data_IF_159948796067
#
_entry.id   IF_159948796067
#
_cell.length_a   1.000
_cell.length_b   1.000
_cell.length_c   1.000
_cell.angle_alpha   90.00
_cell.angle_beta   90.00
_cell.angle_gamma   90.00
#
_symmetry.space_group_name_H-M   'P 1'
#
loop_
_entity.id
_entity.type
_entity.pdbx_description
1 polymer ?
#
# COMPACT_ATOMS: atom_id res chain seq x y z
N UNK A 1 2.46 -7.92 -9.54
CA UNK A 1 2.23 -6.27 -9.26
C UNK A 1 3.46 -5.52 -9.20
N UNK A 2 4.37 -6.40 -8.53
CA UNK A 2 5.53 -5.68 -8.22
C UNK A 2 5.89 -5.42 -9.59
N UNK A 3 6.94 -4.19 -10.03
CA UNK A 3 7.53 -3.70 -11.32
C UNK A 3 8.57 -4.02 -11.56
N UNK A 4 8.76 -4.76 -13.38
CA UNK A 4 10.15 -4.89 -13.06
C UNK A 4 11.26 -4.22 -13.64
N UNK A 5 12.28 -4.54 -13.64
CA UNK A 5 13.75 -4.09 -14.40
C UNK A 5 13.22 -3.07 -15.06
N UNK A 6 12.53 -3.26 -16.76
CA UNK A 6 12.16 -2.34 -17.75
C UNK A 6 11.10 -1.31 -16.92
N UNK A 7 10.06 -1.63 -16.25
CA UNK A 7 9.44 -0.88 -15.78
C UNK A 7 9.87 0.31 -14.68
N UNK A 8 10.61 -0.22 -14.18
CA UNK A 8 11.74 0.72 -13.23
C UNK A 8 12.69 1.40 -13.66
N UNK A 9 13.12 1.09 -15.03
CA UNK A 9 14.41 2.23 -16.26
C UNK A 9 13.59 3.00 -16.82
N UNK A 10 12.13 2.68 -17.39
CA UNK A 10 11.21 3.37 -18.06
C UNK A 10 10.85 4.55 -16.78
N UNK A 11 10.60 4.37 -15.53
CA UNK A 11 10.11 5.32 -14.77
C UNK A 11 11.30 6.27 -14.85
N UNK A 12 12.74 5.89 -14.43
CA UNK A 12 13.50 7.02 -14.32
C UNK A 12 13.73 7.71 -15.42
N UNK A 13 13.77 6.66 -16.80
CA UNK A 13 13.66 7.64 -18.48
C UNK A 13 13.22 8.63 -18.18
N UNK A 14 11.84 8.41 -17.91
CA UNK A 14 10.52 9.58 -17.79
C UNK A 14 10.80 10.78 -17.17
N UNK A 15 11.15 10.24 -15.89
CA UNK A 15 11.57 11.18 -14.77
C UNK A 15 12.61 11.90 -15.07
N UNK A 16 13.79 11.61 -15.84
CA UNK A 16 14.93 12.56 -16.36
C UNK A 16 14.59 13.62 -17.56
N UNK A 17 13.57 13.26 -18.52
CA UNK A 17 13.25 13.82 -19.50
C UNK A 17 12.45 14.83 -19.10
N UNK A 18 11.48 14.54 -18.45
CA UNK A 18 10.52 15.74 -17.18
C UNK A 18 11.41 16.55 -16.61
N UNK A 19 12.74 15.87 -15.82
CA UNK A 19 13.24 17.20 -15.32
C UNK A 19 14.15 18.22 -15.76
N UNK A 20 14.75 17.52 -16.85
CA UNK A 20 15.30 18.46 -18.08
C UNK A 20 14.70 19.64 -18.48
N UNK A 21 13.62 19.19 -18.98
CA UNK A 21 12.41 19.68 -19.41
C UNK A 21 11.87 21.50 -18.58
N UNK A 22 11.43 20.76 -17.32
CA UNK A 22 11.32 22.18 -16.33
C UNK A 22 12.58 22.46 -16.28
N UNK A 23 13.46 22.40 -15.54
CA UNK A 23 14.83 23.12 -15.57
C UNK A 23 15.05 23.50 -16.90
N UNK A 24 15.23 23.25 -18.08
CA UNK A 24 14.98 24.14 -19.25
C UNK A 24 14.07 25.57 -19.32
N UNK A 25 12.72 25.13 -18.96
CA UNK A 25 11.90 26.37 -19.07
C UNK A 25 12.02 27.02 -17.63
N UNK A 26 12.19 26.74 -16.87
CA UNK A 26 12.09 27.20 -15.41
C UNK A 26 13.01 27.76 -15.04
N UNK A 27 14.42 27.80 -15.47
CA UNK A 27 15.79 28.51 -15.57
C UNK A 27 16.74 27.53 -14.30
N UNK A 28 17.75 27.11 -14.30
CA UNK A 28 19.06 26.82 -13.61
C UNK A 28 18.50 26.53 -12.45
N UNK A 29 18.09 27.79 -11.28
CA UNK A 29 17.56 27.42 -9.86
C UNK A 29 16.74 26.45 -9.74
N UNK A 30 15.64 26.21 -10.90
CA UNK A 30 15.00 24.99 -10.31
C UNK A 30 15.03 23.93 -10.28
N UNK A 31 14.33 23.10 -9.05
CA UNK A 31 14.90 21.82 -9.00
C UNK A 31 13.42 20.99 -9.13
N UNK A 32 13.53 20.25 -9.55
CA UNK A 32 12.38 18.98 -9.62
C UNK A 32 12.74 17.49 -9.74
N UNK A 33 12.04 16.99 -8.34
CA UNK A 33 11.93 15.62 -7.69
C UNK A 33 10.89 14.67 -7.55
N UNK A 34 11.61 13.56 -8.15
CA UNK A 34 10.29 12.54 -7.69
C UNK A 34 10.20 12.54 -5.96
N UNK A 35 8.61 12.56 -5.51
CA UNK A 35 8.33 12.05 -4.30
C UNK A 35 7.70 10.66 -4.54
N UNK A 36 6.91 10.52 -3.30
CA UNK A 36 5.96 9.86 -2.86
C UNK A 36 6.01 8.32 -3.45
N UNK A 37 5.28 7.41 -3.83
CA UNK A 37 4.94 6.06 -4.34
C UNK A 37 6.36 5.58 -5.15
N UNK A 38 6.44 6.44 -5.66
CA UNK A 38 7.67 6.08 -6.84
C UNK A 38 9.43 6.02 -6.02
N UNK A 39 9.42 6.62 -4.54
CA UNK A 39 10.77 6.80 -4.20
C UNK A 39 10.58 5.52 -2.92
N UNK A 40 9.56 6.02 -2.35
CA UNK A 40 9.27 4.68 -1.28
C UNK A 40 9.31 3.03 -1.62
N UNK A 41 9.18 2.81 -3.10
CA UNK A 41 8.82 1.67 -3.51
C UNK A 41 7.54 1.05 -3.68
N UNK A 42 6.38 1.49 -3.56
CA UNK A 42 5.16 1.27 -3.02
C UNK A 42 4.22 2.20 -4.36
N UNK A 43 4.72 1.69 -5.22
CA UNK A 43 4.11 1.94 -6.51
C UNK A 43 3.55 0.80 -7.50
N UNK A 44 2.41 0.74 -8.20
CA UNK A 44 2.14 -0.24 -9.35
C UNK A 44 3.24 0.11 -10.94
N UNK A 45 3.48 -0.43 -11.97
CA UNK A 45 3.92 -0.21 -13.01
C UNK A 45 2.95 0.74 -14.05
N UNK A 46 1.35 1.08 -13.81
CA UNK A 46 0.83 1.96 -14.12
C UNK A 46 0.43 2.92 -13.33
N UNK A 47 0.68 3.28 -11.96
CA UNK A 47 0.80 4.25 -10.92
C UNK A 47 1.19 5.67 -11.55
N UNK A 48 0.96 6.68 -11.13
CA UNK A 48 0.98 8.47 -11.39
C UNK A 48 2.81 8.29 -10.86
N UNK A 49 3.43 9.29 -11.26
CA UNK A 49 5.16 9.77 -10.80
C UNK A 49 4.28 10.76 -9.96
N UNK A 50 4.36 11.49 -8.66
CA UNK A 50 4.59 12.57 -7.96
C UNK A 50 6.03 13.56 -8.18
N UNK A 51 5.63 14.53 -8.55
CA UNK A 51 6.50 15.14 -8.27
C UNK A 51 6.72 16.95 -7.90
N UNK A 52 7.68 16.79 -6.95
CA UNK A 52 7.89 18.50 -6.55
C UNK A 52 8.57 19.34 -6.96
N UNK A 53 8.20 20.73 -7.51
CA UNK A 53 8.33 21.74 -8.28
C UNK A 53 8.91 22.72 -6.70
N UNK A 54 10.70 22.60 -6.99
CA UNK A 54 11.32 23.90 -6.35
C UNK A 54 12.49 24.53 -6.43
N UNK A 55 12.28 25.98 -5.29
CA UNK A 55 13.41 26.98 -6.08
C UNK A 55 12.66 27.08 -7.42
N UNK A 56 11.53 27.87 -7.35
CA UNK A 56 11.13 28.48 -8.79
C UNK A 56 10.54 29.36 -8.44
N UNK A 57 10.57 30.52 -9.35
CA UNK A 57 9.77 31.39 -9.41
C UNK A 57 8.07 31.80 -9.89
N UNK A 58 8.08 30.58 -10.82
CA UNK A 58 7.44 30.31 -11.64
C UNK A 58 5.97 29.94 -11.13
N UNK A 59 4.83 30.37 -11.30
CA UNK A 59 3.66 29.47 -11.17
C UNK A 59 3.34 28.37 -12.35
N UNK A 60 2.87 27.23 -11.37
CA UNK A 60 2.73 25.83 -12.67
C UNK A 60 1.66 26.33 -13.80
N UNK A 61 0.46 27.26 -13.72
CA UNK A 61 0.20 27.75 -14.89
C UNK A 61 0.77 28.17 -16.08
N UNK A 62 1.81 28.73 -15.62
CA UNK A 62 3.13 29.37 -16.93
C UNK A 62 3.51 28.29 -17.76
N UNK A 63 3.78 26.89 -17.11
CA UNK A 63 4.52 25.94 -17.29
C UNK A 63 3.32 25.00 -18.20
N UNK A 64 2.33 25.03 -18.70
CA UNK A 64 1.39 24.44 -19.34
C UNK A 64 1.73 24.79 -20.75
N UNK A 65 1.79 25.53 -21.54
CA UNK A 65 2.02 26.43 -22.93
C UNK A 65 3.37 25.40 -23.26
N UNK A 66 4.31 25.50 -22.22
CA UNK A 66 5.89 25.22 -22.41
C UNK A 66 5.91 23.88 -22.58
N UNK A 67 5.11 23.08 -21.58
CA UNK A 67 4.90 21.56 -21.85
C UNK A 67 4.14 21.34 -23.30
N UNK A 68 3.28 21.78 -23.63
CA UNK A 68 2.39 21.48 -24.57
C UNK A 68 3.41 21.55 -25.75
N UNK A 69 3.81 23.15 -25.86
CA UNK A 69 4.80 23.18 -26.99
C UNK A 69 6.04 22.09 -27.50
N UNK A 70 6.42 21.60 -26.22
CA UNK A 70 7.34 20.63 -26.37
C UNK A 70 7.71 19.35 -27.14
N UNK A 71 5.49 19.08 -27.34
CA UNK A 71 5.51 17.63 -27.62
C UNK A 71 5.37 16.54 -26.48
N UNK A 72 6.21 17.09 -25.22
CA UNK A 72 6.11 16.06 -24.31
C UNK A 72 4.71 14.92 -23.56
N UNK A 73 3.74 16.19 -23.20
CA UNK A 73 2.65 15.88 -22.97
C UNK A 73 1.37 15.33 -24.10
N UNK A 74 0.36 14.59 -23.89
CA UNK A 74 -0.50 14.33 -24.83
C UNK A 74 -1.81 15.13 -23.92
N UNK A 75 -1.48 15.00 -23.12
CA UNK A 75 -2.65 15.62 -22.15
C UNK A 75 -2.25 16.96 -20.87
N UNK A 76 -2.92 17.93 -20.24
CA UNK A 76 -2.46 18.40 -19.47
C UNK A 76 -4.11 18.87 -18.54
N UNK A 77 -4.05 18.48 -17.45
CA UNK A 77 -5.07 18.73 -16.65
C UNK A 77 -4.45 19.64 -15.06
N UNK A 78 -5.34 21.03 -14.98
CA UNK A 78 -4.87 21.70 -13.80
C UNK A 78 -5.52 21.80 -12.97
N UNK A 79 -5.43 21.35 -11.90
CA UNK A 79 -6.24 21.19 -10.70
C UNK A 79 -5.61 22.49 -9.96
N UNK A 80 -5.50 23.55 -10.02
CA UNK A 80 -5.24 24.83 -9.07
C UNK A 80 -5.80 25.31 -7.89
N UNK A 81 -7.35 24.98 -8.01
CA UNK A 81 -7.98 25.54 -6.85
C UNK A 81 -8.25 24.82 -5.82
N UNK A 82 -7.49 23.42 -5.59
CA UNK A 82 -7.35 22.54 -4.76
C UNK A 82 -6.67 23.02 -3.59
N UNK A 83 -6.49 22.50 -2.10
CA UNK A 83 -6.21 23.04 -1.16
C UNK A 83 -4.06 23.13 -1.02
N UNK A 84 -3.43 21.41 -1.94
CA UNK A 84 -2.34 21.29 -3.10
C UNK A 84 -2.52 21.64 -4.60
N UNK A 85 -2.37 22.81 -5.41
CA UNK A 85 -2.11 22.50 -5.90
C UNK A 85 -1.31 21.96 -7.60
N UNK A 86 -2.06 21.78 -8.37
CA UNK A 86 -1.15 20.42 -8.85
C UNK A 86 -1.75 20.40 -10.57
N UNK A 87 -0.67 20.25 -11.39
CA UNK A 87 -0.80 19.84 -12.75
C UNK A 87 -0.49 18.51 -12.85
N UNK A 88 -1.37 17.95 -13.63
CA UNK A 88 -1.35 16.65 -13.82
C UNK A 88 -0.73 16.33 -15.82
N UNK A 89 0.04 15.46 -15.50
CA UNK A 89 0.65 15.52 -17.22
C UNK A 89 0.60 14.34 -17.34
N UNK A 90 0.01 13.79 -18.57
CA UNK A 90 0.34 12.61 -19.32
C UNK A 90 1.00 12.37 -20.30
N UNK A 91 2.03 11.95 -20.34
CA UNK A 91 3.52 11.57 -20.91
C UNK A 91 3.25 11.33 -22.26
N UNK A 92 3.32 11.58 -23.87
CA UNK A 92 2.77 11.44 -24.66
C UNK A 92 3.36 9.98 -25.38
N UNK A 93 4.21 9.01 -24.77
CA UNK A 93 4.84 8.14 -25.25
C UNK A 93 4.38 6.75 -24.77
N UNK A 94 4.02 7.14 -23.37
CA UNK A 94 4.27 6.28 -22.35
C UNK A 94 2.82 5.98 -21.87
N UNK A 95 2.13 7.68 -22.09
CA UNK A 95 0.83 7.60 -21.29
C UNK A 95 0.84 7.25 -19.47
N UNK A 96 1.83 7.47 -18.84
CA UNK A 96 2.01 7.40 -17.73
C UNK A 96 1.44 9.08 -17.33
N UNK A 97 1.09 9.42 -16.00
CA UNK A 97 0.78 10.64 -15.47
C UNK A 97 1.78 10.87 -14.45
N UNK A 98 2.41 12.04 -14.91
CA UNK A 98 3.44 12.80 -13.48
C UNK A 98 2.03 14.05 -12.92
N UNK A 99 1.88 13.75 -11.42
CA UNK A 99 1.49 14.68 -10.88
C UNK A 99 2.60 15.94 -10.36
N UNK A 100 2.44 17.08 -10.89
CA UNK A 100 3.71 18.55 -10.53
C UNK A 100 2.74 19.11 -9.53
N UNK A 101 3.39 19.26 -8.27
CA UNK A 101 3.18 20.21 -7.22
C UNK A 101 4.65 21.33 -7.23
N UNK A 102 3.97 22.46 -6.17
CA UNK A 102 4.81 23.19 -5.55
C UNK A 102 5.23 23.00 -4.41
N UNK A 103 6.72 23.41 -4.04
CA UNK A 103 7.21 22.63 -2.93
C UNK A 103 6.21 23.71 -1.73
N UNK A 104 5.77 23.37 -1.00
CA UNK A 104 5.18 23.33 1.04
C UNK A 104 6.19 22.20 1.46
N UNK A 105 6.90 21.65 0.73
CA UNK A 105 7.96 20.72 1.93
C UNK A 105 7.11 19.66 1.83
N UNK A 106 5.70 19.20 2.19
CA UNK A 106 4.96 18.08 2.60
C UNK A 106 5.25 16.78 1.85
N UNK A 107 5.05 17.35 0.70
CA UNK A 107 5.40 15.76 -0.27
C UNK A 107 6.67 14.97 -0.35
N UNK A 108 7.97 16.23 0.11
CA UNK A 108 9.13 15.68 0.90
C UNK A 108 9.32 14.56 1.87
N UNK A 109 8.75 15.66 3.24
CA UNK A 109 8.61 14.82 4.39
C UNK A 109 7.74 13.98 4.54
N UNK A 110 6.51 13.51 3.80
CA UNK A 110 6.06 12.66 3.86
C UNK A 110 6.67 11.23 2.72
N UNK A 111 6.98 11.44 2.16
CA UNK A 111 8.35 10.73 1.44
C UNK A 111 9.37 10.15 2.22
N UNK A 112 9.86 11.52 2.93
CA UNK A 112 11.07 10.60 3.82
C UNK A 112 10.77 9.97 4.98
N UNK A 113 9.62 10.25 5.69
CA UNK A 113 8.89 9.68 6.78
C UNK A 113 8.52 8.03 6.40
N UNK A 114 7.66 7.86 5.26
CA UNK A 114 8.06 6.63 5.06
C UNK A 114 9.16 5.86 4.21
N UNK A 115 9.94 6.73 4.24
CA UNK A 115 11.31 5.83 3.80
C UNK A 115 11.71 5.58 5.39
N UNK A 116 12.19 6.47 5.98
CA UNK A 116 12.16 6.33 7.68
C UNK A 116 11.80 5.30 8.02
N UNK A 117 10.25 5.13 8.66
CA UNK A 117 9.29 3.65 8.66
C UNK A 117 9.57 2.07 8.20
N UNK A 118 9.16 2.71 7.06
CA UNK A 118 9.37 1.24 6.13
C UNK A 118 11.01 0.98 5.44
N UNK A 119 11.85 1.48 5.53
CA UNK A 119 13.08 1.28 5.03
C UNK A 119 14.04 1.41 6.15
N UNK A 120 14.39 2.04 6.69
CA UNK A 120 15.15 2.12 7.63
C UNK A 120 14.98 2.00 8.92
N UNK A 121 13.85 1.85 10.04
CA UNK A 121 13.25 1.33 10.92
C UNK A 121 12.86 0.08 11.13
N UNK A 122 12.27 -0.32 9.66
CA UNK A 122 11.90 -1.72 9.75
C UNK A 122 12.74 -2.98 9.57
N UNK A 123 12.47 -4.12 10.21
CA UNK A 123 13.40 -5.02 10.25
C UNK A 123 12.81 -5.84 9.43
N UNK A 124 13.62 -6.74 8.24
CA UNK A 124 13.75 -7.60 7.36
C UNK A 124 11.92 -8.00 6.53
N UNK A 125 11.62 -8.63 8.05
CA UNK A 125 10.07 -9.51 7.75
C UNK A 125 9.40 -8.30 8.34
N UNK A 126 9.01 -7.17 8.81
CA UNK A 126 7.92 -6.11 8.66
C UNK A 126 7.63 -5.36 7.39
N UNK A 127 9.43 -4.68 6.96
CA UNK A 127 9.40 -4.20 5.62
C UNK A 127 8.93 -4.99 4.53
N UNK A 128 8.81 -6.68 4.61
CA UNK A 128 8.36 -7.64 3.37
C UNK A 128 7.22 -7.74 3.56
N UNK A 129 6.17 -7.48 5.22
CA UNK A 129 4.77 -7.32 5.69
C UNK A 129 4.13 -6.58 5.09
N UNK A 130 4.71 -5.16 5.12
CA UNK A 130 4.22 -4.24 5.29
C UNK A 130 4.16 -3.58 3.13
N UNK A 131 5.17 -4.01 2.29
CA UNK A 131 5.08 -4.23 1.43
C UNK A 131 4.42 -4.82 0.79
N UNK A 132 4.21 -6.21 0.87
CA UNK A 132 3.20 -7.40 0.78
C UNK A 132 1.41 -6.67 0.90
N UNK A 133 0.99 -6.13 2.07
CA UNK A 133 0.16 -5.69 2.32
C UNK A 133 -0.53 -4.43 1.83
N UNK A 134 0.53 -3.53 1.47
CA UNK A 134 0.39 -2.02 0.75
C UNK A 134 -0.22 -2.91 -0.20
N UNK A 135 0.78 -3.33 -1.16
CA UNK A 135 0.40 -3.75 -2.53
C UNK A 135 -1.00 -4.66 -3.33
N UNK A 136 -1.13 -5.10 -1.81
CA UNK A 136 -2.67 -6.37 -2.30
C UNK A 136 -3.38 -5.19 -1.84
N UNK A 137 -3.14 -4.63 -1.09
CA UNK A 137 -4.41 -3.71 -0.44
C UNK A 137 -4.60 -2.49 -1.08
N UNK A 138 -4.24 -1.85 -1.76
CA UNK A 138 -3.92 -0.54 -2.31
C UNK A 138 -4.42 -1.21 -3.84
N UNK A 139 -4.07 -2.28 -4.27
CA UNK A 139 -5.24 -2.66 -5.29
C UNK A 139 -6.16 -3.02 -5.36
N UNK A 140 -6.74 -3.63 -4.23
CA UNK A 140 -7.95 -4.25 -3.93
C UNK A 140 -9.15 -3.05 -3.47
N UNK A 141 -8.55 -1.75 -2.92
CA UNK A 141 -9.24 -0.17 -2.65
C UNK A 141 -9.77 0.24 -4.17
N UNK A 142 -8.62 0.35 -5.01
CA UNK A 142 -8.43 0.51 -6.23
C UNK A 142 -9.45 0.52 -7.13
N UNK A 143 -9.51 -1.27 -6.70
CA UNK A 143 -10.46 -1.40 -8.18
C UNK A 143 -11.79 -1.57 -7.37
N UNK A 144 -12.39 -1.41 -6.23
CA UNK A 144 -13.73 -0.93 -5.84
C UNK A 144 -13.57 0.54 -5.63
N UNK A 145 -13.34 1.51 -6.11
CA UNK A 145 -12.64 3.19 -6.07
C UNK A 145 -12.72 3.16 -4.84
N UNK A 146 -12.54 2.89 -3.73
CA UNK A 146 -12.54 3.18 -2.44
C UNK A 146 -11.13 3.79 -1.91
N UNK A 147 -10.07 3.79 -2.90
CA UNK A 147 -9.07 4.13 -3.07
C UNK A 147 -8.60 5.81 -3.23
N UNK A 148 -9.23 6.39 -3.03
CA UNK A 148 -9.53 8.03 -3.27
C UNK A 148 -10.26 9.03 -2.36
N UNK A 149 -9.74 10.10 -1.73
CA UNK A 149 -9.96 10.94 -0.74
C UNK A 149 -11.40 11.94 -1.50
N UNK A 150 -11.23 11.78 -2.76
CA UNK A 150 -12.69 12.37 -3.25
C UNK A 150 -13.78 11.93 -3.48
N UNK A 151 -14.06 10.55 -3.21
CA UNK A 151 -15.11 9.71 -3.24
C UNK A 151 -15.09 9.43 -1.29
N UNK A 152 -13.90 9.97 -0.53
CA UNK A 152 -14.27 9.89 1.01
C UNK A 152 -13.58 8.86 1.47
N UNK A 153 -12.97 7.86 0.21
CA UNK A 153 -12.23 6.47 0.93
C UNK A 153 -10.78 6.81 1.11
N UNK A 154 -9.86 5.77 1.93
CA UNK A 154 -8.74 6.54 2.04
C UNK A 154 -7.88 6.15 0.93
N UNK A 155 -6.77 7.54 0.85
CA UNK A 155 -5.72 6.95 -0.37
C UNK A 155 -4.41 6.46 0.12
N UNK A 156 -3.87 6.08 -0.38
CA UNK A 156 -2.49 5.18 -0.43
C UNK A 156 -1.75 5.58 0.85
N UNK A 157 -1.52 7.10 1.31
CA UNK A 157 -0.44 7.50 2.00
C UNK A 157 -1.71 7.52 3.50
N UNK A 158 -2.58 7.29 3.32
CA UNK A 158 -3.38 6.74 4.55
C UNK A 158 -3.14 4.95 4.98
N UNK A 159 -3.29 4.35 3.69
CA UNK A 159 -3.39 3.14 3.80
C UNK A 159 -1.88 2.54 4.20
N UNK A 160 -1.08 3.08 3.29
CA UNK A 160 0.60 2.52 4.29
C UNK A 160 0.40 3.04 5.93
N UNK A 161 0.29 4.18 6.41
CA UNK A 161 0.26 4.60 7.57
C UNK A 161 -0.74 3.38 8.57
N UNK A 162 -1.33 3.03 8.13
CA UNK A 162 -2.39 2.06 8.86
C UNK A 162 -2.00 0.70 8.91
N UNK A 163 -0.91 0.46 7.72
CA UNK A 163 -0.46 -0.60 7.76
C UNK A 163 0.62 -0.81 8.45
N UNK A 164 1.92 0.00 8.47
CA UNK A 164 2.71 0.11 9.39
C UNK A 164 2.12 0.34 10.76
N UNK A 165 1.02 1.04 11.58
CA UNK A 165 0.68 1.14 12.61
C UNK A 165 0.26 -0.41 13.04
N UNK A 166 -0.60 -1.22 12.38
CA UNK A 166 -0.65 -2.72 12.63
C UNK A 166 0.43 -3.76 12.59
N UNK A 167 1.34 -2.97 11.65
CA UNK A 167 2.50 -4.44 12.13
C UNK A 167 3.32 -4.10 13.05
N UNK A 168 3.22 -2.81 13.70
CA UNK A 168 4.03 -2.74 14.64
C UNK A 168 3.34 -3.08 16.02
N UNK A 169 2.15 -2.63 15.93
CA UNK A 169 1.58 -2.97 17.31
C UNK A 169 -0.12 -4.17 17.17
N UNK A 170 -0.45 -4.86 15.91
CA UNK A 170 -1.23 -6.03 16.45
C UNK A 170 -0.41 -7.20 15.62
N UNK A 171 0.94 -7.12 14.63
CA UNK A 171 1.65 -8.00 14.29
C UNK A 171 2.17 -8.84 15.08
N UNK A 172 2.85 -8.53 16.44
CA UNK A 172 3.44 -8.84 17.19
C UNK A 172 2.82 -9.96 18.43
N UNK A 173 1.30 -9.51 18.64
CA UNK A 173 0.35 -10.00 18.93
C UNK A 173 0.25 -11.82 18.42
N UNK A 174 -0.03 -11.10 16.88
CA UNK A 174 -0.35 -12.46 16.36
C UNK A 174 1.16 -13.73 16.41
N UNK A 175 2.11 -13.03 15.96
CA UNK A 175 3.39 -13.79 16.44
C UNK A 175 3.34 -14.86 17.96
N UNK A 176 2.92 -13.99 19.37
CA UNK A 176 3.28 -14.22 20.16
C UNK A 176 2.29 -15.77 20.49
N UNK A 177 0.60 -15.29 19.72
CA UNK A 177 -0.24 -16.69 20.00
C UNK A 177 0.09 -18.20 19.33
N UNK A 178 0.91 -18.04 18.09
CA UNK A 178 1.17 -19.22 16.95
C UNK A 178 2.59 -19.60 17.77
N UNK A 179 3.68 -19.26 19.25
CA UNK A 179 4.81 -19.79 19.74
C UNK A 179 4.03 -20.55 20.55
N UNK A 180 2.69 -20.26 21.49
CA UNK A 180 2.05 -20.72 23.26
C UNK A 180 1.92 -22.19 22.35
N UNK A 181 0.99 -21.96 21.56
CA UNK A 181 0.47 -23.76 20.48
C UNK A 181 1.29 -24.62 20.54
N UNK A 182 2.45 -24.12 20.24
CA UNK A 182 3.25 -25.39 19.24
C UNK A 182 4.32 -26.00 20.98
N UNK A 183 4.26 -25.20 21.91
CA UNK A 183 4.52 -26.06 23.21
C UNK A 183 3.82 -27.14 24.37
N UNK A 184 2.68 -26.69 24.06
CA UNK A 184 1.14 -27.23 24.59
C UNK A 184 1.45 -28.91 24.13
N UNK A 185 1.55 -28.84 22.85
CA UNK A 185 1.05 -30.45 22.17
C UNK A 185 1.39 -31.47 22.56
N UNK A 186 2.50 -31.42 23.45
CA UNK A 186 2.71 -32.63 24.45
C UNK A 186 1.90 -32.48 25.90
N UNK A 187 1.23 -33.69 25.93
CA UNK A 187 0.04 -34.01 27.42
C UNK A 187 -1.29 -33.63 27.28
N UNK A 188 -2.14 -34.54 26.94
CA UNK A 188 -3.47 -34.87 27.84
C UNK A 188 -4.62 -34.36 27.17
N UNK A 189 -5.81 -35.25 26.75
CA UNK A 189 -6.35 -35.81 26.55
C UNK A 189 -7.56 -35.47 27.15
N UNK A 190 -8.94 -34.62 26.59
CA UNK A 190 -9.86 -34.74 27.51
C UNK A 190 -10.72 -33.00 27.27
N UNK A 191 -11.86 -33.25 26.66
CA UNK A 191 -13.25 -32.44 26.97
C UNK A 191 -13.70 -30.95 25.93
N UNK A 192 -14.31 -31.44 24.67
CA UNK A 192 -15.12 -30.02 24.20
C UNK A 192 -15.87 -29.05 25.27
N UNK A 193 -15.77 -27.92 25.11
CA UNK A 193 -16.67 -26.87 25.37
C UNK A 193 -16.46 -25.68 24.69
N UNK A 194 -17.32 -24.69 23.99
CA UNK A 194 -17.27 -23.05 23.80
C UNK A 194 -16.44 -23.05 22.66
N UNK A 195 -17.14 -22.01 21.25
CA UNK A 195 -16.92 -21.84 20.66
C UNK A 195 -15.91 -20.69 19.96
N UNK A 196 -14.87 -20.33 20.15
CA UNK A 196 -14.09 -19.26 19.74
C UNK A 196 -13.09 -19.66 18.57
N UNK A 197 -13.37 -19.27 17.81
CA UNK A 197 -12.76 -19.88 16.15
C UNK A 197 -11.49 -19.04 16.43
N UNK A 198 -10.48 -20.00 17.02
CA UNK A 198 -8.63 -19.84 16.98
C UNK A 198 -8.37 -19.40 15.43
N UNK A 199 -8.09 -18.38 15.77
CA UNK A 199 -6.98 -17.79 14.57
C UNK A 199 -5.77 -19.16 14.40
N UNK A 200 -4.91 -19.51 15.52
CA UNK A 200 -4.18 -20.53 14.97
C UNK A 200 -4.82 -21.83 14.49
N UNK A 201 -5.81 -22.65 14.30
CA UNK A 201 -6.36 -23.49 13.95
C UNK A 201 -6.55 -23.39 12.09
N UNK A 202 -6.84 -21.86 12.16
CA UNK A 202 -6.75 -20.97 10.80
C UNK A 202 -5.69 -21.04 9.97
N UNK A 203 -4.30 -20.27 11.12
CA UNK A 203 -3.21 -20.68 10.42
C UNK A 203 -2.93 -21.53 10.12
N UNK A 204 -2.85 -22.51 11.01
CA UNK A 204 -1.92 -24.12 10.50
C UNK A 204 -2.72 -24.85 9.61
N UNK A 205 -4.19 -24.58 9.20
CA UNK A 205 -4.76 -24.77 7.50
C UNK A 205 -4.25 -23.93 6.80
N UNK A 206 -3.94 -22.73 6.77
CA UNK A 206 -3.38 -22.25 5.39
C UNK A 206 -1.94 -22.25 4.86
N UNK A 207 -0.79 -22.60 6.50
CA UNK A 207 0.29 -23.74 5.78
C UNK A 207 0.12 -24.67 5.17
N UNK A 208 -1.00 -25.30 5.63
CA UNK A 208 -0.92 -26.77 4.83
C UNK A 208 -1.90 -26.80 3.57
N UNK A 209 -2.14 -25.90 2.86
CA UNK A 209 -2.86 -25.17 1.66
C UNK A 209 -1.66 -24.76 0.86
N UNK A 210 -0.55 -24.59 0.97
CA UNK A 210 0.70 -24.52 0.31
C UNK A 210 0.64 -25.41 -0.62
N UNK A 211 0.46 -24.93 -1.98
CA UNK A 211 0.08 -25.54 -3.32
C UNK A 211 1.77 -26.01 -3.29
N UNK A 212 2.16 -27.46 -3.82
CA UNK A 212 3.13 -27.78 -4.31
C UNK A 212 3.88 -27.19 -5.39
N UNK A 213 4.34 -26.00 -5.61
CA UNK A 213 5.42 -25.41 -6.81
C UNK A 213 6.38 -26.06 -6.76
N UNK A 214 6.43 -26.94 -7.53
CA UNK A 214 8.25 -27.55 -7.85
C UNK A 214 9.27 -26.66 -8.75
N UNK A 215 9.80 -25.95 -7.90
CA UNK A 215 11.26 -25.46 -8.86
C UNK A 215 12.42 -26.07 -7.81
N UNK A 216 13.26 -26.41 -8.21
CA UNK A 216 14.41 -26.70 -7.92
C UNK A 216 15.41 -26.10 -6.50
N UNK A 217 15.81 -26.86 -5.97
CA UNK A 217 16.07 -26.07 -4.57
C UNK A 217 17.93 -26.69 -4.56
N UNK A 218 18.34 -26.28 -5.42
CA UNK A 218 20.24 -26.17 -5.17
C UNK A 218 21.00 -25.45 -3.89
N UNK A 219 21.22 -26.26 -3.00
CA UNK A 219 22.09 -26.18 -1.76
C UNK A 219 23.20 -25.63 -2.11
N UNK A 220 23.61 -24.47 -1.78
CA UNK A 220 24.93 -23.75 -1.19
C UNK A 220 24.25 -23.66 0.13
N UNK A 221 25.09 -24.39 0.59
CA UNK A 221 25.58 -23.92 2.61
C UNK A 221 27.14 -23.90 2.51
N UNK A 222 27.33 -22.46 3.32
CA UNK A 222 28.30 -21.81 3.81
C UNK A 222 27.54 -21.43 5.34
N UNK A 223 28.38 -22.50 6.49
CA UNK A 223 28.63 -22.09 7.71
C UNK A 223 29.07 -20.78 8.32
N UNK A 224 28.17 -20.11 9.07
CA UNK A 224 28.76 -19.09 10.12
C UNK A 224 27.64 -18.93 10.93
N UNK A 225 27.92 -19.71 12.53
CA UNK A 225 27.08 -19.67 13.21
C UNK A 225 26.91 -18.24 13.70
N UNK A 226 25.66 -17.37 13.92
CA UNK A 226 25.15 -16.68 14.61
C UNK A 226 23.94 -17.43 15.44
N UNK A 227 24.04 -16.92 17.03
CA UNK A 227 23.21 -17.52 17.69
C UNK A 227 21.88 -15.99 17.93
N UNK A 228 20.95 -15.72 16.37
CA UNK A 228 20.31 -15.34 16.76
C UNK A 228 18.83 -16.61 17.06
N UNK A 229 17.86 -16.50 17.97
CA UNK A 229 16.77 -17.27 17.28
C UNK A 229 15.93 -17.17 16.43
N UNK A 230 15.66 -18.17 15.56
CA UNK A 230 15.04 -18.05 14.34
C UNK A 230 13.60 -17.81 14.07
N UNK A 231 13.91 -16.33 13.47
CA UNK A 231 13.16 -15.20 13.56
C UNK A 231 12.11 -15.67 12.57
N UNK A 232 10.86 -16.35 13.51
CA UNK A 232 9.69 -16.91 12.56
C UNK A 232 9.31 -16.36 11.96
N UNK A 233 9.55 -16.45 10.46
CA UNK A 233 8.66 -15.13 9.32
C UNK A 233 7.46 -15.01 9.42
N UNK A 234 7.10 -13.64 8.89
CA UNK A 234 5.45 -13.84 9.15
C UNK A 234 4.56 -14.08 7.97
N UNK A 235 3.83 -15.34 7.67
CA UNK A 235 2.98 -15.85 6.59
C UNK A 235 2.33 -14.27 6.59
N UNK A 236 2.47 -14.29 4.90
CA UNK A 236 1.57 -12.81 4.63
C UNK A 236 0.21 -12.78 4.24
N UNK A 237 -0.31 -14.38 4.04
CA UNK A 237 -1.85 -14.72 4.04
C UNK A 237 -2.62 -14.74 5.77
N UNK A 238 -1.40 -14.84 6.79
CA UNK A 238 -2.23 -14.84 8.05
C UNK A 238 -2.00 -13.30 8.41
N UNK A 239 -0.68 -12.48 7.80
CA UNK A 239 -0.96 -11.05 8.02
C UNK A 239 -1.95 -10.31 7.02
N UNK A 240 -2.26 -10.60 6.21
CA UNK A 240 -3.26 -10.40 5.24
C UNK A 240 -4.68 -10.81 5.96
N UNK A 241 -5.09 -11.51 6.69
CA UNK A 241 -6.03 -11.98 7.35
C UNK A 241 -6.35 -11.39 8.64
N UNK A 242 -5.23 -11.41 9.33
CA UNK A 242 -5.32 -10.36 10.60
C UNK A 242 -5.31 -9.15 10.44
N UNK A 243 -5.07 -8.43 9.40
CA UNK A 243 -4.73 -7.06 8.96
C UNK A 243 -6.68 -6.72 8.71
N UNK A 244 -6.98 -7.64 7.89
CA UNK A 244 -8.81 -7.39 7.36
C UNK A 244 -9.64 -7.48 8.99
N UNK A 245 -9.30 -8.89 9.36
CA UNK A 245 -9.76 -8.90 10.76
C UNK A 245 -10.01 -7.53 11.72
N UNK A 246 -9.16 -6.95 11.83
CA UNK A 246 -8.86 -5.83 12.81
C UNK A 246 -9.17 -4.71 12.32
N UNK A 247 -9.05 -3.90 10.80
CA UNK A 247 -9.99 -2.65 10.55
C UNK A 247 -11.27 -2.94 9.89
N UNK A 248 -11.69 -3.95 9.92
CA UNK A 248 -13.02 -4.54 9.27
C UNK A 248 -13.67 -4.52 10.86
N UNK A 249 -13.40 -5.60 11.77
CA UNK A 249 -14.38 -5.77 12.69
C UNK A 249 -14.01 -5.13 14.38
N UNK A 250 -12.34 -5.15 14.36
CA UNK A 250 -12.41 -4.92 15.91
C UNK A 250 -11.18 -3.37 16.21
N UNK A 251 -11.01 -3.03 15.48
CA UNK A 251 -10.37 -1.68 15.54
C UNK A 251 -11.77 -0.64 15.93
N UNK A 252 -11.57 -0.05 17.05
CA UNK A 252 -12.42 1.07 17.63
C UNK A 252 -12.38 2.28 17.02
N UNK A 253 -12.81 2.28 15.74
CA UNK A 253 -13.24 3.74 15.11
C UNK A 253 -13.51 4.85 15.72
N UNK A 254 -14.49 4.66 16.97
CA UNK A 254 -15.34 5.92 17.63
C UNK A 254 -14.68 6.33 18.61
N UNK A 255 -13.26 5.37 19.33
CA UNK A 255 -12.66 5.48 20.62
C UNK A 255 -10.99 5.87 20.47
N UNK A 256 -10.85 5.46 19.32
CA UNK A 256 -9.20 5.39 19.26
C UNK A 256 -8.54 6.31 18.24
N UNK A 257 -7.59 6.24 18.29
CA UNK A 257 -6.55 7.20 17.14
C UNK A 257 -5.48 6.67 17.34
N UNK A 258 -4.70 6.50 15.87
CA UNK A 258 -3.04 6.05 16.09
C UNK A 258 -2.53 7.31 15.82
N UNK A 259 -1.55 7.42 17.01
CA UNK A 259 -0.35 8.17 17.03
C UNK A 259 0.90 8.00 16.90
N UNK A 260 1.36 8.91 15.96
CA UNK A 260 2.99 8.53 15.43
C UNK A 260 3.59 9.64 16.08
N UNK A 261 4.59 9.15 17.00
CA UNK A 261 5.70 9.89 17.13
C UNK A 261 7.07 9.45 16.19
N UNK A 262 8.20 10.76 16.20
CA UNK A 262 9.24 10.46 15.41
C UNK A 262 10.09 8.54 15.43
N UNK A 263 9.78 7.97 16.59
CA UNK A 263 10.31 6.30 16.62
C UNK A 263 8.78 5.44 16.94
N UNK A 264 8.16 5.71 17.69
CA UNK A 264 6.96 5.07 17.82
C UNK A 264 5.39 5.28 17.38
N UNK A 265 4.56 4.03 17.20
CA UNK A 265 3.41 3.92 16.93
C UNK A 265 2.61 3.70 18.44
N UNK A 266 1.71 4.15 18.86
CA UNK A 266 0.39 4.09 19.78
C UNK A 266 -0.57 4.37 19.71
N UNK A 267 -1.68 3.64 20.28
CA UNK A 267 -3.10 4.29 20.31
C UNK A 267 -3.73 5.26 21.47
N UNK A 268 -3.98 6.30 21.09
CA UNK A 268 -4.48 7.05 21.99
C UNK A 268 -5.99 7.08 21.80
N UNK A 269 -6.90 7.81 23.18
CA UNK A 269 -8.16 7.64 23.25
C UNK A 269 -8.76 9.25 22.25
N UNK A 270 -9.60 9.05 21.24
CA UNK A 270 -10.19 10.91 20.68
C UNK A 270 -11.17 11.30 21.88
N UNK A 271 -10.46 12.74 21.67
CA UNK A 271 -11.19 13.55 22.34
C UNK A 271 -12.71 13.56 21.77
N UNK A 272 -13.68 13.75 22.61
CA UNK A 272 -15.00 13.45 23.14
C UNK A 272 -15.84 14.74 22.07
N UNK A 273 -15.30 15.52 21.68
CA UNK A 273 -15.85 17.17 20.93
C UNK A 273 -16.51 16.59 19.75
N UNK A 274 -15.97 15.81 19.08
CA UNK A 274 -15.66 15.23 17.34
C UNK A 274 -17.53 14.59 17.01
N UNK A 275 -18.02 15.31 16.34
CA UNK A 275 -19.53 15.32 15.49
C UNK A 275 -19.38 13.47 14.90
N UNK A 276 -17.87 13.58 14.45
CA UNK A 276 -17.77 12.67 13.36
C UNK A 276 -16.57 11.38 14.09
N UNK A 277 -17.53 10.87 15.06
CA UNK A 277 -16.59 9.87 15.96
C UNK A 277 -16.24 8.75 14.91
N UNK A 278 -16.97 7.93 14.06
CA UNK A 278 -16.47 6.96 13.12
C UNK A 278 -15.65 7.54 12.15
N UNK A 279 -15.01 8.43 12.18
CA UNK A 279 -14.01 8.46 11.30
C UNK A 279 -12.88 7.80 11.46
N UNK A 280 -12.03 7.46 10.58
CA UNK A 280 -10.69 6.86 11.03
C UNK A 280 -9.89 8.33 11.58
N UNK A 281 -8.90 8.30 12.69
CA UNK A 281 -8.25 9.05 13.17
C UNK A 281 -6.38 8.62 13.46
N UNK A 282 -5.13 9.29 12.27
CA UNK A 282 -4.28 8.75 12.12
C UNK A 282 -3.31 9.94 12.20
N UNK A 283 -2.97 10.48 12.93
CA UNK A 283 -1.71 11.64 13.36
C UNK A 283 -0.33 11.23 11.62
N UNK A 284 -0.49 12.61 11.28
CA UNK A 284 0.27 12.29 9.78
C UNK A 284 1.77 12.37 10.59
N UNK A 285 2.68 11.65 10.50
CA UNK A 285 4.53 11.21 10.65
C UNK A 285 4.91 12.53 10.05
N UNK A 286 4.44 13.21 8.87
CA UNK A 286 5.30 14.00 8.39
C UNK A 286 4.82 15.39 8.89
N UNK A 287 3.69 15.80 9.63
CA UNK A 287 2.75 17.39 9.64
C UNK A 287 1.86 16.22 11.18
N UNK A 288 2.61 16.38 12.26
CA UNK A 288 1.69 15.80 13.62
C UNK A 288 0.20 16.77 13.70
N UNK A 289 -0.15 18.10 13.57
CA UNK A 289 -1.10 19.09 13.26
C UNK A 289 -2.16 18.58 12.44
N UNK A 290 -2.21 17.31 11.62
CA UNK A 290 -2.93 16.95 10.63
C UNK A 290 -3.15 15.69 10.99
N UNK A 291 -4.43 15.42 11.32
CA UNK A 291 -5.20 13.91 11.05
C UNK A 291 -6.07 13.90 9.53
N UNK A 292 -4.99 12.93 9.03
CA UNK A 292 -5.02 12.40 7.93
C UNK A 292 -6.50 11.79 7.68
N UNK A 293 -6.96 10.85 8.59
CA UNK A 293 -8.40 10.19 8.06
C UNK A 293 -9.99 11.29 8.48
N UNK A 294 -9.21 12.70 8.61
CA UNK A 294 -10.55 13.57 9.04
C UNK A 294 -10.97 14.06 7.44
N UNK A 295 -10.46 13.42 6.89
CA UNK A 295 -11.54 13.61 5.19
C UNK A 295 -11.89 12.12 4.22
N UNK A 296 -11.72 10.93 5.03
CA UNK A 296 -11.81 9.87 4.67
C UNK A 296 -13.01 9.19 4.95
N UNK A 297 -14.47 10.24 5.08
CA UNK A 297 -16.04 10.29 5.15
C UNK A 297 -16.57 8.96 4.78
N UNK A 298 -15.87 8.17 3.83
CA UNK A 298 -16.47 7.34 3.27
C UNK A 298 -15.53 6.17 3.85
N UNK A 299 -15.04 5.65 4.83
CA UNK A 299 -14.17 5.01 6.03
C UNK A 299 -15.34 3.71 6.11
N UNK A 300 -16.48 4.01 6.45
CA UNK A 300 -17.23 2.80 6.83
C UNK A 300 -17.58 2.47 5.49
N UNK A 301 -17.66 2.30 4.25
CA UNK A 301 -17.43 1.23 3.09
C UNK A 301 -15.99 0.71 3.20
N UNK A 302 -15.02 1.54 3.45
CA UNK A 302 -13.61 0.82 3.74
C UNK A 302 -13.47 -0.21 4.39
N UNK A 303 -14.36 -0.31 5.71
CA UNK A 303 -14.84 -1.06 6.63
C UNK A 303 -15.47 -2.16 6.28
N UNK A 304 -16.53 -2.20 5.67
CA UNK A 304 -17.14 -3.13 5.57
C UNK A 304 -16.95 -3.96 4.69
N UNK A 305 -15.91 -3.52 3.80
CA UNK A 305 -15.38 -4.18 2.49
C UNK A 305 -13.96 -4.83 3.31
N UNK A 306 -13.40 -4.40 4.15
CA UNK A 306 -12.72 -5.03 4.60
C UNK A 306 -12.84 -6.17 5.50
N UNK A 307 -14.23 -6.18 6.35
CA UNK A 307 -14.75 -7.04 7.07
C UNK A 307 -15.43 -8.46 5.91
N UNK A 308 -16.13 -7.80 4.63
CA UNK A 308 -16.68 -8.91 4.16
C UNK A 308 -15.57 -10.10 3.58
N UNK A 309 -14.45 -9.26 3.04
CA UNK A 309 -13.27 -9.56 2.75
C UNK A 309 -12.63 -10.63 3.77
N UNK A 310 -12.56 -10.46 5.06
CA UNK A 310 -12.00 -11.53 5.86
C UNK A 310 -12.83 -12.39 6.47
N UNK A 311 -14.37 -11.61 6.60
CA UNK A 311 -15.26 -13.23 6.25
C UNK A 311 -15.20 -14.79 5.12
N UNK A 312 -14.50 -13.72 3.93
CA UNK A 312 -15.25 -14.70 2.40
C UNK A 312 -13.52 -15.73 2.71
N UNK A 313 -12.90 -15.15 2.96
CA UNK A 313 -11.37 -15.59 3.34
C UNK A 313 -11.11 -16.97 4.16
N UNK A 314 -11.91 -16.02 5.84
CA UNK A 314 -12.05 -16.91 6.55
C UNK A 314 -12.52 -18.47 5.95
N UNK A 315 -13.99 -18.05 5.78
CA UNK A 315 -15.17 -19.19 5.12
C UNK A 315 -14.34 -20.30 3.91
N UNK A 316 -13.54 -19.69 3.10
CA UNK A 316 -12.49 -20.31 2.36
C UNK A 316 -11.52 -21.32 2.96
N UNK A 317 -10.93 -20.76 3.86
CA UNK A 317 -10.32 -21.38 4.84
C UNK A 317 -10.24 -22.31 5.48
N UNK A 318 -11.54 -22.20 6.20
CA UNK A 318 -12.20 -23.12 6.94
C UNK A 318 -13.23 -24.60 6.41
N UNK A 319 -13.51 -24.23 5.37
CA UNK A 319 -14.15 -25.21 4.17
C UNK A 319 -15.48 -25.02 4.44
N UNK A 320 -15.97 -23.61 5.15
CA UNK A 320 -17.40 -23.16 5.00
C UNK A 320 -18.24 -22.52 4.43
N UNK A 321 -17.11 -21.82 3.40
CA UNK A 321 -17.93 -21.15 2.53
C UNK A 321 -18.73 -21.88 1.37
N UNK A 322 -19.75 -20.70 0.90
CA UNK A 322 -20.64 -21.62 -0.22
C UNK A 322 -20.12 -22.39 -1.68
N UNK A 323 -20.46 -22.76 -2.23
CA UNK A 323 -20.72 -23.62 -3.11
C UNK A 323 -19.93 -22.35 -4.29
N UNK A 324 -20.81 -21.52 -4.41
CA UNK A 324 -20.45 -20.35 -5.50
C UNK A 324 -18.70 -19.67 -5.32
N UNK A 325 -18.59 -19.62 -4.12
CA UNK A 325 -17.57 -19.27 -3.87
C UNK A 325 -15.73 -20.22 -4.17
N UNK A 326 -16.64 -21.19 -3.87
CA UNK A 326 -15.56 -22.24 -3.51
C UNK A 326 -14.73 -22.52 -5.32
N UNK A 327 -16.21 -22.24 -6.35
CA UNK A 327 -16.17 -22.82 -7.65
C UNK A 327 -15.26 -21.28 -8.19
N UNK A 328 -15.43 -20.07 -7.61
CA UNK A 328 -14.84 -18.76 -8.29
C UNK A 328 -13.17 -18.70 -7.60
N UNK A 329 -13.24 -19.27 -6.72
CA UNK A 329 -11.48 -19.35 -6.06
C UNK A 329 -10.69 -20.72 -6.64
N UNK A 330 -11.21 -21.76 -7.32
CA UNK A 330 -11.11 -22.42 -7.73
C UNK A 330 -10.53 -21.82 -9.34
N UNK A 331 -11.18 -21.26 -9.86
CA UNK A 331 -11.00 -20.48 -11.43
C UNK A 331 -9.97 -19.81 -11.26
N UNK A 332 -10.19 -18.55 -9.95
CA UNK A 332 -9.77 -17.86 -10.31
C UNK A 332 -8.86 -16.92 -9.02
N UNK A 333 -8.47 -18.16 -8.20
CA UNK A 333 -7.55 -17.92 -7.21
C UNK A 333 -8.41 -17.38 -5.87
N UNK A 334 -7.60 -18.13 -4.53
CA UNK A 334 -8.33 -17.69 -3.42
C UNK A 334 -8.23 -16.32 -3.52
N UNK A 335 -7.20 -15.18 -3.51
CA UNK A 335 -6.81 -13.66 -4.21
C UNK A 335 -7.68 -13.11 -5.10
N UNK A 336 -7.68 -13.94 -6.39
CA UNK A 336 -8.71 -13.62 -7.34
C UNK A 336 -10.31 -13.87 -7.14
N UNK A 337 -10.94 -14.61 -6.37
CA UNK A 337 -12.31 -14.41 -6.19
C UNK A 337 -12.57 -13.25 -4.80
N UNK A 338 -11.53 -12.89 -4.27
CA UNK A 338 -11.64 -11.54 -3.51
C UNK A 338 -10.95 -10.29 -4.17
N UNK A 339 -10.27 -10.61 -4.76
CA UNK A 339 -9.82 -9.11 -5.47
C UNK A 339 -11.18 -8.42 -6.24
N UNK A 340 -11.47 -9.14 -7.05
CA UNK A 340 -12.80 -9.15 -7.25
C UNK A 340 -13.10 -7.97 -8.68
N UNK A 341 -12.59 -8.13 -10.10
CA UNK A 341 -12.40 -7.28 -10.74
C UNK A 341 -11.83 -7.58 -12.18
N UNK A 342 -11.88 -6.77 -13.27
CA UNK A 342 -11.49 -6.87 -14.08
C UNK A 342 -9.70 -6.76 -14.58
N UNK A 343 -8.95 -7.41 -14.19
CA UNK A 343 -7.86 -7.55 -13.87
C UNK A 343 -7.20 -7.25 -15.38
N UNK A 344 -7.45 -7.59 -16.28
CA UNK A 344 -6.92 -7.29 -17.73
C UNK A 344 -6.83 -5.82 -18.23
N UNK A 345 -7.31 -5.35 -17.62
CA UNK A 345 -7.55 -3.67 -17.67
C UNK A 345 -5.95 -3.16 -17.84
N UNK A 346 -5.49 -3.76 -16.31
CA UNK A 346 -4.52 -2.90 -15.27
C UNK A 346 -3.49 -3.82 -16.33
N UNK A 347 -3.38 -5.14 -16.78
CA UNK A 347 -2.54 -6.20 -17.05
C UNK A 347 -2.18 -5.29 -19.21
N UNK A 348 -2.98 -5.03 -19.55
CA UNK A 348 -3.19 -4.58 -20.94
C UNK A 348 -2.74 -3.09 -20.42
N UNK A 349 -3.05 -2.22 -20.00
CA UNK A 349 -1.77 -1.09 -19.82
C UNK A 349 -0.49 -0.98 -19.44
N UNK A 350 -0.13 -2.08 -18.39
CA UNK A 350 1.04 -2.02 -18.24
C UNK A 350 1.56 -2.42 -19.66
N UNK A 351 1.74 -3.27 -20.46
CA UNK A 351 1.86 -4.12 -21.90
C UNK A 351 1.91 -3.01 -22.71
N UNK A 352 0.57 -1.85 -22.94
CA UNK A 352 1.13 -0.72 -23.56
C UNK A 352 2.17 0.03 -23.42
N UNK A 353 1.95 0.79 -22.08
CA UNK A 353 3.03 1.46 -21.52
C UNK A 353 4.98 1.27 -21.81
N UNK A 354 5.09 -0.14 -21.45
CA UNK A 354 6.17 -0.80 -21.77
C UNK A 354 6.05 -1.00 -23.64
N UNK A 355 5.12 -1.17 -24.00
CA UNK A 355 5.40 -1.01 -25.67
C UNK A 355 5.56 0.15 -26.53
N UNK A 356 5.22 1.20 -25.83
CA UNK A 356 5.38 2.50 -25.82
C UNK A 356 6.79 3.32 -25.98
N UNK A 357 7.23 3.03 -24.86
CA UNK A 357 8.26 3.38 -24.39
C UNK A 357 10.14 2.43 -25.16
N UNK A 358 9.54 1.42 -25.47
CA UNK A 358 10.45 0.58 -26.23
C UNK A 358 10.82 0.93 -27.73
N UNK A 359 9.48 1.08 -28.26
CA UNK A 359 9.30 1.79 -29.86
C UNK A 359 10.00 3.06 -30.29
N UNK A 360 10.26 3.85 -29.17
CA UNK A 360 11.31 4.63 -29.55
C UNK A 360 12.42 4.73 -29.00
N UNK A 361 12.86 3.83 -28.64
CA UNK A 361 14.30 3.48 -28.53
C UNK A 361 14.42 2.31 -29.45
N UNK A 362 13.73 2.03 -30.69
CA UNK A 362 14.19 1.51 -31.95
C UNK A 362 13.91 1.95 -33.14
#
# INVERSE_FOLDING_TARGET
MLPTKDEIALRRDLIDRFTTLIKKKAGAGTTVRPVGSCITGLFFPTSDIDMVMAFSSLPLSFLQSDIRRSGFASKIDSVLNASVPLLRITDAVTGLEIDLTTSNGHGERATNAVKKWVQEDASDDERRVIKGLVMVLKMFLSIRRLGTTYTGGINSYVLVWMVVAWVKLEMPKLQAHSSTTTTAAATTTTRRSARSTDLDDIFARMNSMSISSHTLSTAIASTSRSSEPPTTRTNLGSALLGFLRFYGQEFDYANKSIKFTSSSVCYASKYSYTTKIYLLSITDPADPSVDMGSKAYGIKHVRETFRDAYVTLEALIEGTATRDQRAKAKVEGVLGCWLGGEYSQFVRERKRIIKGWKSQRS
#
